data_IF_335555788909
#
_entry.id   IF_335555788909
#
_cell.length_a   1.000
_cell.length_b   1.000
_cell.length_c   1.000
_cell.angle_alpha   90.00
_cell.angle_beta   90.00
_cell.angle_gamma   90.00
#
_symmetry.space_group_name_H-M   'P 1'
#
loop_
_entity.id
_entity.type
_entity.pdbx_description
1 polymer ?
#
# COMPACT_ATOMS: atom_id res chain seq x y z
N UNK A 1 14.03 3.36 21.74
CA UNK A 1 13.23 3.03 20.15
C UNK A 1 14.11 1.68 19.73
N UNK A 2 12.99 0.91 19.06
CA UNK A 2 13.27 0.26 18.61
C UNK A 2 14.14 -0.61 17.33
N UNK A 3 14.99 -1.05 17.33
CA UNK A 3 16.27 -1.24 16.59
C UNK A 3 15.73 -1.80 15.28
N UNK A 4 14.42 -1.65 14.85
CA UNK A 4 13.87 -2.78 14.00
C UNK A 4 13.24 -1.54 13.04
N UNK A 5 13.39 -0.40 12.89
CA UNK A 5 12.38 0.71 12.12
C UNK A 5 13.37 1.90 11.95
N UNK A 6 13.83 1.71 10.36
CA UNK A 6 14.61 3.19 9.88
C UNK A 6 13.37 4.36 9.48
N UNK A 7 13.34 5.09 9.50
CA UNK A 7 12.30 6.33 9.10
C UNK A 7 13.47 6.45 7.80
N UNK A 8 13.21 7.27 6.41
CA UNK A 8 13.94 7.71 5.71
C UNK A 8 15.66 8.01 5.92
N UNK A 9 15.36 9.23 6.70
CA UNK A 9 16.33 9.59 6.80
C UNK A 9 17.83 8.97 7.39
N UNK A 10 17.50 8.15 8.39
CA UNK A 10 18.24 6.67 8.74
C UNK A 10 18.66 5.66 7.64
N UNK A 11 17.51 5.44 7.12
CA UNK A 11 17.92 4.27 6.31
C UNK A 11 18.57 4.70 4.65
N UNK A 12 18.82 6.10 4.42
CA UNK A 12 19.92 6.77 3.55
C UNK A 12 21.24 7.02 4.20
N UNK A 13 21.31 7.03 5.08
CA UNK A 13 23.08 7.17 5.77
C UNK A 13 22.84 5.77 6.61
N UNK A 14 22.23 4.54 6.65
CA UNK A 14 22.82 3.71 7.01
C UNK A 14 23.71 2.95 6.09
N UNK A 15 23.89 1.45 7.06
CA UNK A 15 25.10 0.45 6.16
C UNK A 15 24.36 -0.89 6.15
N UNK A 16 24.76 -1.62 5.26
CA UNK A 16 24.43 -2.70 4.77
C UNK A 16 23.87 -3.43 5.76
N UNK A 17 24.49 -3.86 6.67
CA UNK A 17 24.30 -4.67 8.10
C UNK A 17 23.23 -3.78 8.91
N UNK A 18 23.08 -2.67 8.40
CA UNK A 18 21.89 -2.35 9.85
C UNK A 18 20.79 -2.31 8.95
N UNK A 19 20.80 -2.70 7.90
CA UNK A 19 19.11 -3.03 6.88
C UNK A 19 19.07 -4.18 7.09
N UNK A 20 20.33 -5.27 6.91
CA UNK A 20 19.98 -7.24 7.09
C UNK A 20 19.62 -7.02 8.70
N UNK A 21 20.29 -6.38 9.73
CA UNK A 21 19.69 -6.55 11.24
C UNK A 21 18.31 -6.35 11.46
N UNK A 22 18.06 -4.79 10.90
CA UNK A 22 16.59 -4.39 10.91
C UNK A 22 15.24 -5.57 10.17
N UNK A 23 16.02 -5.96 9.09
CA UNK A 23 15.32 -6.88 8.26
C UNK A 23 14.81 -8.45 8.75
N UNK A 24 16.23 -8.78 9.39
CA UNK A 24 15.87 -9.98 10.28
C UNK A 24 15.40 -9.98 11.61
N UNK A 25 15.49 -9.46 12.15
CA UNK A 25 14.33 -8.26 13.48
C UNK A 25 13.16 -8.75 13.13
N UNK A 26 12.77 -7.96 12.01
CA UNK A 26 11.20 -7.95 11.76
C UNK A 26 10.70 -9.44 11.52
N UNK A 27 11.53 -10.15 10.44
CA UNK A 27 11.16 -11.22 10.39
C UNK A 27 10.79 -12.62 11.59
N UNK A 28 11.69 -11.99 12.32
CA UNK A 28 11.71 -13.26 13.54
C UNK A 28 10.28 -13.01 14.09
N UNK A 29 9.73 -11.44 14.76
CA UNK A 29 8.90 -11.37 14.92
C UNK A 29 7.53 -12.04 14.06
N UNK A 30 7.39 -11.33 12.74
CA UNK A 30 6.87 -12.12 11.97
C UNK A 30 6.30 -13.31 12.50
N UNK A 31 7.32 -14.29 12.52
CA UNK A 31 7.15 -16.03 12.56
C UNK A 31 6.82 -16.17 14.18
N UNK A 32 7.69 -15.52 14.87
CA UNK A 32 6.50 -15.50 16.32
C UNK A 32 4.97 -15.31 16.30
N UNK A 33 4.58 -14.07 15.99
CA UNK A 33 3.33 -13.60 15.70
C UNK A 33 2.37 -14.62 14.99
N UNK A 34 3.23 -15.15 13.54
CA UNK A 34 1.83 -15.96 12.97
C UNK A 34 2.20 -17.30 13.38
N UNK A 35 2.82 -17.76 14.30
CA UNK A 35 2.66 -18.79 15.24
C UNK A 35 1.75 -18.80 15.70
N UNK A 36 1.35 -17.54 16.83
CA UNK A 36 0.62 -17.48 18.19
C UNK A 36 -0.61 -16.90 17.41
N UNK A 37 -0.92 -16.30 16.44
CA UNK A 37 -2.42 -16.22 16.05
C UNK A 37 -3.06 -17.32 16.20
N UNK A 38 -4.31 -16.85 16.92
CA UNK A 38 -5.75 -17.85 17.14
C UNK A 38 -6.40 -18.43 15.42
N UNK A 39 -6.38 -19.19 15.21
CA UNK A 39 -7.32 -19.01 13.66
C UNK A 39 -8.47 -20.23 13.77
N UNK A 40 -9.73 -20.02 13.01
CA UNK A 40 -10.24 -21.07 13.04
C UNK A 40 -9.42 -22.52 12.47
N UNK A 41 -10.15 -23.86 12.92
CA UNK A 41 -9.30 -24.85 13.19
C UNK A 41 -9.31 -25.11 10.84
N UNK A 42 -10.18 -24.67 10.38
CA UNK A 42 -10.13 -24.62 8.87
C UNK A 42 -8.83 -23.98 8.08
N UNK A 43 -8.69 -22.58 9.19
CA UNK A 43 -7.88 -21.99 8.22
C UNK A 43 -6.46 -21.69 9.13
N UNK A 44 -6.02 -23.03 10.11
CA UNK A 44 -4.53 -23.78 10.94
C UNK A 44 -3.69 -23.55 9.76
N UNK A 45 -4.16 -24.67 9.12
CA UNK A 45 -2.82 -25.10 7.57
C UNK A 45 -2.68 -23.51 6.81
N UNK A 46 -3.29 -22.52 6.47
CA UNK A 46 -2.74 -21.30 6.32
C UNK A 46 -1.68 -20.69 7.00
N UNK A 47 -2.27 -20.62 8.49
CA UNK A 47 -1.35 -19.75 8.90
C UNK A 47 0.02 -20.73 9.38
N UNK A 48 -0.04 -21.84 9.87
CA UNK A 48 1.33 -22.90 9.39
C UNK A 48 2.15 -22.56 8.30
N UNK A 49 1.60 -22.23 6.99
CA UNK A 49 2.27 -21.98 6.00
C UNK A 49 3.03 -20.56 6.06
N UNK A 50 2.56 -19.66 6.06
CA UNK A 50 3.09 -18.33 6.40
C UNK A 50 3.79 -18.42 7.73
N UNK A 51 3.67 -18.60 8.90
CA UNK A 51 4.67 -18.92 9.73
C UNK A 51 6.07 -19.91 9.21
N UNK A 52 5.75 -20.54 8.86
CA UNK A 52 6.82 -21.48 7.84
C UNK A 52 7.80 -20.66 7.40
N UNK A 53 6.90 -19.97 6.54
CA UNK A 53 7.79 -18.95 4.88
C UNK A 53 8.51 -17.89 5.97
N UNK A 54 7.76 -17.25 7.15
CA UNK A 54 8.31 -16.28 8.18
C UNK A 54 9.54 -16.96 8.47
N UNK A 55 9.24 -18.08 9.23
CA UNK A 55 10.57 -18.38 9.84
C UNK A 55 11.74 -19.19 8.48
N UNK A 56 11.99 -19.13 7.76
CA UNK A 56 12.57 -19.22 6.70
C UNK A 56 13.25 -18.36 5.87
N UNK A 57 12.20 -16.68 5.86
CA UNK A 57 12.88 -15.62 5.95
C UNK A 57 13.65 -15.08 6.92
N UNK A 58 13.59 -15.82 8.04
CA UNK A 58 14.13 -15.25 9.31
C UNK A 58 15.47 -15.17 9.10
N UNK A 59 15.54 -16.96 8.96
CA UNK A 59 17.03 -17.84 8.85
C UNK A 59 17.59 -17.37 7.54
N UNK A 60 17.13 -17.38 6.56
CA UNK A 60 17.52 -16.75 5.37
C UNK A 60 18.45 -14.58 5.63
N UNK A 61 17.76 -13.64 6.52
CA UNK A 61 18.21 -12.83 6.90
C UNK A 61 19.17 -12.81 7.09
N UNK A 62 19.52 -13.78 8.44
CA UNK A 62 20.85 -13.81 9.13
C UNK A 62 21.75 -14.11 8.37
N UNK A 63 22.16 -14.30 7.41
CA UNK A 63 23.44 -14.39 6.29
C UNK A 63 23.00 -13.39 5.24
N UNK A 64 23.98 -12.26 5.19
CA UNK A 64 23.99 -10.98 4.52
C UNK A 64 23.45 -11.43 2.67
N UNK A 65 24.21 -12.65 2.30
CA UNK A 65 24.72 -13.05 0.86
C UNK A 65 22.87 -13.63 0.34
N UNK A 66 21.92 -13.94 1.68
CA UNK A 66 20.87 -14.75 1.33
C UNK A 66 19.66 -13.59 1.66
N UNK A 67 19.83 -12.28 1.58
CA UNK A 67 18.44 -11.50 1.96
C UNK A 67 17.69 -11.36 0.70
N UNK A 68 18.52 -11.31 -0.27
CA UNK A 68 16.82 -11.50 -1.67
C UNK A 68 16.08 -12.69 -1.58
N UNK A 69 16.93 -13.87 -1.12
CA UNK A 69 16.28 -14.99 -0.58
C UNK A 69 14.80 -14.91 0.20
N UNK A 70 15.39 -14.19 1.64
CA UNK A 70 14.64 -13.63 2.46
C UNK A 70 13.38 -12.99 2.03
N UNK A 71 13.63 -11.89 1.14
CA UNK A 71 12.53 -11.38 0.58
C UNK A 71 11.54 -12.63 0.03
N UNK A 72 12.01 -13.08 -1.24
CA UNK A 72 11.18 -13.95 -2.16
C UNK A 72 10.49 -15.01 -0.97
N UNK A 73 11.22 -15.09 0.40
CA UNK A 73 10.06 -16.16 1.23
C UNK A 73 9.07 -15.29 2.17
N UNK A 74 9.40 -14.09 2.09
CA UNK A 74 8.66 -12.77 2.72
C UNK A 74 7.28 -12.21 1.96
N UNK A 75 7.12 -12.44 0.80
CA UNK A 75 6.62 -12.25 -0.41
C UNK A 75 5.85 -13.88 -0.45
N UNK A 76 6.40 -14.75 -0.13
CA UNK A 76 5.39 -15.94 -0.33
C UNK A 76 4.42 -15.76 1.12
N UNK A 77 4.94 -14.95 2.27
CA UNK A 77 3.85 -15.07 3.29
C UNK A 77 2.52 -14.43 2.53
N UNK A 78 2.99 -13.18 1.79
CA UNK A 78 1.20 -12.73 1.47
C UNK A 78 0.66 -13.58 0.01
N UNK A 79 1.41 -14.98 -0.47
CA UNK A 79 0.67 -15.36 -1.51
C UNK A 79 -0.29 -16.76 -0.67
N UNK A 80 0.48 -16.96 0.40
CA UNK A 80 -0.09 -18.12 1.24
C UNK A 80 -0.92 -17.27 2.26
N UNK A 81 -1.76 -16.20 1.97
CA UNK A 81 -2.33 -15.20 2.93
C UNK A 81 -3.82 -15.71 2.03
N UNK A 82 -3.96 -15.79 0.43
CA UNK A 82 -5.08 -16.11 -0.09
C UNK A 82 -6.17 -16.98 0.04
N UNK A 83 -5.80 -18.13 0.73
CA UNK A 83 -7.09 -18.95 1.77
C UNK A 83 -7.79 -17.69 2.66
N UNK A 84 -7.10 -16.76 3.24
CA UNK A 84 -7.88 -16.62 4.20
C UNK A 84 -8.67 -14.71 3.40
N UNK A 85 -8.03 -14.34 2.14
CA UNK A 85 -8.72 -13.64 1.82
C UNK A 85 -9.83 -14.32 1.03
N UNK A 86 -10.11 -15.47 0.67
CA UNK A 86 -11.12 -16.14 0.08
C UNK A 86 -12.27 -16.60 1.46
N UNK A 87 -12.10 -16.85 2.40
CA UNK A 87 -12.69 -17.02 3.37
C UNK A 87 -13.52 -15.75 4.04
N UNK A 88 -13.20 -14.26 3.55
CA UNK A 88 -13.74 -13.12 3.78
C UNK A 88 -14.53 -13.07 2.99
N UNK A 89 -15.15 -13.46 1.89
CA UNK A 89 -15.96 -13.76 0.37
C UNK A 89 -17.20 -14.68 1.33
N UNK A 90 -16.84 -15.59 2.39
CA UNK A 90 -17.92 -15.99 3.21
C UNK A 90 -18.59 -15.76 4.30
N UNK A 91 -19.72 -15.45 4.54
CA UNK A 91 -20.19 -15.16 5.67
C UNK A 91 -19.47 -15.50 7.35
N UNK A 92 -18.92 -14.92 7.61
CA UNK A 92 -17.59 -15.25 9.00
C UNK A 92 -18.58 -14.55 10.53
N UNK A 93 -18.18 -15.25 11.46
CA UNK A 93 -18.51 -14.40 12.25
C UNK A 93 -17.57 -13.28 12.41
N UNK A 94 -18.39 -11.74 13.04
CA UNK A 94 -17.97 -10.84 13.25
C UNK A 94 -16.04 -10.82 13.83
N UNK A 95 -16.02 -11.45 15.23
CA UNK A 95 -14.92 -12.05 15.18
C UNK A 95 -13.59 -12.58 14.57
N UNK A 96 -14.37 -13.67 14.04
CA UNK A 96 -13.15 -14.03 12.87
C UNK A 96 -12.83 -13.37 11.67
N UNK A 97 -13.72 -12.52 11.52
CA UNK A 97 -13.78 -11.37 9.83
C UNK A 97 -12.59 -10.79 10.80
N UNK A 98 -12.47 -10.16 11.48
CA UNK A 98 -11.77 -8.75 12.79
C UNK A 98 -10.85 -9.46 12.75
N UNK A 99 -10.28 -10.62 12.85
CA UNK A 99 -9.19 -11.20 12.97
C UNK A 99 -8.42 -11.73 11.78
N UNK A 100 -9.21 -12.19 10.60
CA UNK A 100 -8.61 -12.31 9.50
C UNK A 100 -8.12 -10.62 8.69
N UNK A 101 -9.12 -9.32 9.00
CA UNK A 101 -8.85 -8.25 8.47
C UNK A 101 -7.18 -7.62 9.13
N UNK A 102 -7.17 -7.78 10.48
CA UNK A 102 -5.97 -8.05 10.95
C UNK A 102 -4.83 -8.27 10.80
N UNK A 103 -5.15 -9.47 10.71
CA UNK A 103 -3.68 -10.40 10.17
C UNK A 103 -2.87 -10.05 8.74
N UNK A 104 -4.03 -9.61 7.89
CA UNK A 104 -3.48 -9.10 6.57
C UNK A 104 -3.07 -8.15 6.47
N UNK A 105 -3.64 -6.29 7.10
CA UNK A 105 -3.26 -5.67 7.09
C UNK A 105 -1.71 -5.68 7.78
N UNK A 106 -1.94 -6.38 8.70
CA UNK A 106 0.01 -6.23 9.61
C UNK A 106 0.85 -7.61 8.36
N UNK A 107 0.28 -8.39 7.79
CA UNK A 107 1.40 -9.64 6.77
C UNK A 107 1.90 -8.30 5.94
N UNK A 108 1.01 -7.48 5.19
CA UNK A 108 1.07 -6.80 3.97
C UNK A 108 2.00 -5.50 4.81
N UNK A 109 1.83 -5.13 5.70
CA UNK A 109 2.82 -3.37 6.07
C UNK A 109 3.89 -4.38 6.61
N UNK A 110 4.38 -5.58 7.24
CA UNK A 110 5.47 -6.43 6.74
C UNK A 110 6.02 -6.19 6.16
N UNK A 111 5.09 -7.08 4.68
CA UNK A 111 5.89 -7.04 3.19
C UNK A 111 6.80 -5.89 2.56
N UNK A 112 5.93 -4.25 3.07
CA UNK A 112 5.84 -3.29 2.49
C UNK A 112 7.06 -2.83 3.31
N UNK A 113 7.32 -2.84 4.80
CA UNK A 113 9.08 -2.47 5.17
C UNK A 113 9.79 -2.97 4.84
N UNK A 114 9.65 -4.48 4.73
CA UNK A 114 10.65 -5.81 4.11
C UNK A 114 11.23 -5.41 3.22
N UNK A 115 10.35 -4.71 2.05
CA UNK A 115 11.22 -4.60 0.88
C UNK A 115 11.69 -3.41 0.49
N UNK A 116 11.89 -2.47 1.43
CA UNK A 116 12.48 -1.41 1.39
C UNK A 116 13.50 -1.70 1.58
N UNK A 117 13.78 -2.41 3.08
CA UNK A 117 15.12 -3.07 3.54
C UNK A 117 15.67 -3.62 2.83
N UNK A 118 15.61 -4.74 2.03
CA UNK A 118 15.65 -5.69 1.10
C UNK A 118 16.62 -4.88 -0.08
N UNK A 119 15.91 -4.43 -0.90
CA UNK A 119 16.17 -3.03 -1.90
C UNK A 119 17.02 -2.16 -0.80
N UNK A 120 17.43 -1.49 0.16
CA UNK A 120 18.40 -0.91 0.35
C UNK A 120 19.69 -1.56 0.68
N UNK A 121 19.61 -2.63 1.18
CA UNK A 121 20.47 -3.39 1.52
C UNK A 121 21.17 -3.73 -0.02
N UNK A 122 20.57 -4.17 -0.88
CA UNK A 122 21.05 -5.04 -2.30
C UNK A 122 21.84 -3.60 -2.97
N UNK A 123 21.24 -2.53 -2.62
CA UNK A 123 22.30 -1.55 -3.14
C UNK A 123 23.22 -1.50 -2.49
N UNK A 124 23.61 -1.23 -1.27
CA UNK A 124 24.62 -1.03 -0.61
C UNK A 124 25.84 -1.91 -0.40
N UNK A 125 25.36 -3.36 -0.88
CA UNK A 125 26.34 -4.32 -0.75
C UNK A 125 26.99 -4.37 -2.13
N UNK A 126 25.85 -3.83 -3.05
CA UNK A 126 26.50 -3.27 -5.03
C UNK A 126 27.90 -2.41 -4.66
N UNK A 127 27.44 -1.45 -4.15
CA UNK A 127 28.30 -0.46 -4.03
C UNK A 127 28.12 0.61 -2.54
N UNK A 128 28.67 -0.08 -1.31
CA UNK A 128 28.52 0.71 0.08
C UNK A 128 28.60 2.50 -0.35
N UNK A 129 29.12 3.28 -0.82
CA UNK A 129 28.79 4.10 -1.13
C UNK A 129 28.10 4.81 -1.93
N UNK A 130 26.99 4.54 -2.37
CA UNK A 130 26.08 4.34 -3.36
C UNK A 130 24.94 5.20 -2.50
N UNK A 131 24.42 6.56 -3.33
CA UNK A 131 23.52 7.87 -2.96
C UNK A 131 21.75 6.01 -3.04
N UNK A 132 20.92 6.06 -2.69
CA UNK A 132 20.06 5.30 -2.72
C UNK A 132 19.15 5.75 -4.15
N UNK A 133 19.26 4.25 -4.74
CA UNK A 133 17.94 4.85 -6.12
C UNK A 133 16.73 4.76 -6.05
N UNK A 134 16.03 4.30 -4.47
CA UNK A 134 14.73 4.29 -4.19
C UNK A 134 14.26 5.71 -3.23
N UNK A 135 15.64 6.24 -2.78
CA UNK A 135 15.16 7.27 -1.68
C UNK A 135 15.63 8.95 -2.49
N UNK A 136 14.93 10.01 -2.99
CA UNK A 136 14.67 11.00 -3.76
C UNK A 136 14.38 11.93 -2.52
N UNK A 137 16.08 12.21 -2.41
CA UNK A 137 16.46 13.88 -1.35
C UNK A 137 15.40 14.54 -2.80
N UNK A 138 14.80 16.20 -2.11
CA UNK A 138 13.99 17.22 -2.89
C UNK A 138 13.52 16.59 -3.81
N UNK A 139 12.71 16.00 -3.24
CA UNK A 139 11.56 14.99 -4.92
C UNK A 139 10.88 16.06 -4.79
N UNK A 140 10.40 16.53 -6.25
CA UNK A 140 9.01 17.17 -6.77
C UNK A 140 8.32 16.55 -6.70
N UNK A 141 7.31 16.31 -5.91
CA UNK A 141 5.67 15.97 -6.11
C UNK A 141 4.80 16.35 -7.48
N UNK A 142 4.85 17.31 -7.36
CA UNK A 142 4.36 17.59 -9.02
C UNK A 142 4.47 16.77 -10.17
N UNK A 143 5.94 16.28 -10.19
CA UNK A 143 6.57 15.18 -11.23
C UNK A 143 6.07 14.17 -11.16
N UNK A 144 6.18 13.57 -10.01
CA UNK A 144 5.28 12.21 -9.50
C UNK A 144 4.00 12.20 -9.44
N UNK A 145 3.25 12.97 -9.21
CA UNK A 145 1.78 12.98 -9.56
C UNK A 145 2.00 13.25 -11.35
N UNK A 146 2.31 14.02 -12.21
CA UNK A 146 2.42 13.66 -13.28
C UNK A 146 2.55 12.58 -13.96
N UNK A 147 3.39 12.14 -13.75
CA UNK A 147 4.28 10.16 -14.29
C UNK A 147 2.72 9.39 -13.92
N UNK A 148 2.43 9.42 -12.67
CA UNK A 148 1.41 8.48 -11.96
C UNK A 148 -0.25 8.80 -12.95
N UNK A 149 -0.46 10.11 -12.89
CA UNK A 149 -1.58 10.41 -13.85
C UNK A 149 -1.81 10.00 -15.02
N UNK A 150 -0.12 10.07 -16.03
CA UNK A 150 -0.02 9.31 -17.43
C UNK A 150 -0.27 8.05 -17.77
N UNK A 151 0.32 7.43 -16.69
CA UNK A 151 0.55 6.24 -16.47
C UNK A 151 -0.75 5.54 -16.60
N UNK A 152 -1.23 6.26 -15.65
CA UNK A 152 -2.89 5.38 -15.40
C UNK A 152 -4.07 5.79 -16.40
N UNK A 153 -3.46 7.04 -16.76
CA UNK A 153 -3.87 7.69 -18.44
C UNK A 153 -4.47 6.68 -19.57
N UNK A 154 -2.49 6.08 -19.73
CA UNK A 154 -2.27 5.30 -20.54
C UNK A 154 -2.79 3.99 -20.34
N UNK A 155 -3.03 3.62 -19.24
CA UNK A 155 -3.75 2.34 -18.74
C UNK A 155 -5.20 2.27 -19.16
N UNK A 156 -5.63 3.56 -18.67
CA UNK A 156 -7.42 3.43 -19.30
C UNK A 156 -7.33 3.29 -20.52
N UNK A 157 -6.53 3.74 -21.19
CA UNK A 157 -6.92 4.19 -22.99
C UNK A 157 -6.72 2.49 -23.07
N UNK A 158 -5.92 1.83 -22.80
CA UNK A 158 -5.82 0.75 -23.58
C UNK A 158 -7.23 0.30 -23.25
N UNK A 159 -7.58 -0.15 -21.88
CA UNK A 159 -8.37 -0.94 -21.44
C UNK A 159 -9.90 -0.19 -21.65
N UNK A 160 -10.00 0.53 -21.75
CA UNK A 160 -11.49 1.50 -22.31
C UNK A 160 -11.78 1.93 -23.69
N UNK A 161 -10.36 2.18 -24.64
CA UNK A 161 -10.10 3.06 -25.36
C UNK A 161 -9.77 4.02 -25.72
N UNK A 162 -10.38 5.11 -24.45
CA UNK A 162 -10.14 6.35 -24.24
C UNK A 162 -10.31 6.74 -22.65
N UNK A 163 -9.38 7.84 -22.14
CA UNK A 163 -9.09 7.80 -20.89
C UNK A 163 -9.79 9.23 -19.83
N UNK A 164 -10.46 9.25 -18.99
CA UNK A 164 -10.96 10.69 -18.35
C UNK A 164 -9.82 11.99 -17.88
N UNK A 165 -10.00 12.92 -18.16
CA UNK A 165 -9.08 14.27 -18.14
C UNK A 165 -9.05 14.19 -16.66
N UNK A 166 -7.64 14.82 -16.09
CA UNK A 166 -7.55 14.62 -14.93
C UNK A 166 -6.77 16.80 -15.28
N UNK A 167 -7.28 17.13 -13.96
CA UNK A 167 -6.77 18.46 -13.62
C UNK A 167 -5.83 18.00 -12.13
N UNK A 168 -4.78 18.58 -12.39
CA UNK A 168 -3.76 18.55 -11.22
C UNK A 168 -3.78 19.89 -11.27
N UNK A 169 -3.87 20.46 -9.43
CA UNK A 169 -3.87 21.71 -9.26
C UNK A 169 -3.18 21.54 -7.77
N UNK A 170 -1.79 22.55 -7.73
CA UNK A 170 -1.75 22.68 -6.40
C UNK A 170 -2.43 23.62 -5.61
N UNK A 171 -2.32 23.46 -3.87
CA UNK A 171 -2.91 24.19 -3.18
C UNK A 171 -2.32 25.34 -2.88
N UNK A 172 -2.55 26.29 -2.97
CA UNK A 172 -1.73 27.58 -2.01
C UNK A 172 -0.45 27.67 -2.37
N UNK A 173 0.30 28.51 -2.17
CA UNK A 173 1.56 29.09 -2.19
C UNK A 173 2.77 27.77 -1.50
N UNK A 174 2.65 26.97 -2.03
CA UNK A 174 3.01 25.78 -0.81
C UNK A 174 4.04 25.10 -1.88
N UNK A 175 5.22 24.73 -0.65
CA UNK A 175 6.39 23.92 -1.77
C UNK A 175 5.65 22.95 -2.01
N UNK A 176 5.91 22.33 -3.62
CA UNK A 176 5.92 21.55 -4.03
C UNK A 176 6.41 20.27 -3.90
N UNK A 177 7.99 20.18 -3.30
CA UNK A 177 9.21 19.59 -2.75
C UNK A 177 9.12 18.75 -1.51
N UNK A 178 9.34 17.19 -1.82
CA UNK A 178 9.56 16.10 -0.26
C UNK A 178 10.66 16.75 0.04
N UNK A 179 11.29 16.47 1.46
CA UNK A 179 12.44 16.15 1.62
C UNK A 179 13.27 15.18 1.51
N UNK A 180 12.46 14.37 2.02
CA UNK A 180 12.87 12.54 1.19
C UNK A 180 11.69 11.77 1.14
N UNK A 181 12.25 11.30 0.06
CA UNK A 181 10.63 10.15 -0.50
C UNK A 181 10.96 8.89 -1.00
N UNK A 182 10.15 8.19 -1.21
CA UNK A 182 10.27 6.67 -2.10
C UNK A 182 8.84 7.33 -2.87
N UNK A 183 9.36 7.61 -4.17
CA UNK A 183 8.72 8.01 -5.14
C UNK A 183 7.78 6.71 -5.82
N UNK A 184 8.22 5.63 -5.70
CA UNK A 184 7.29 4.18 -5.87
C UNK A 184 6.08 4.27 -5.32
N UNK A 185 6.25 4.42 -3.61
CA UNK A 185 5.39 4.22 -2.87
C UNK A 185 4.45 5.10 -2.49
N UNK A 186 4.49 6.36 -3.26
CA UNK A 186 3.19 7.19 -3.71
C UNK A 186 2.77 7.07 -4.66
N UNK A 187 3.52 6.74 -5.98
CA UNK A 187 2.47 6.45 -6.73
C UNK A 187 2.05 5.03 -7.09
N UNK A 188 2.28 4.10 -6.12
CA UNK A 188 1.51 3.06 -5.77
C UNK A 188 0.21 3.85 -5.14
N UNK A 189 -0.46 4.25 -4.25
CA UNK A 189 -1.57 4.25 -3.57
C UNK A 189 -2.40 5.35 -5.25
N UNK A 190 -1.43 6.19 -5.35
CA UNK A 190 -2.26 6.86 -6.80
C UNK A 190 -2.64 6.47 -7.73
N UNK A 191 -1.64 5.01 -8.42
CA UNK A 191 -2.79 4.25 -9.29
C UNK A 191 -4.09 3.61 -9.19
N UNK A 192 -3.59 3.28 -7.86
CA UNK A 192 -5.04 2.52 -6.78
C UNK A 192 -6.13 3.38 -6.77
N UNK A 193 -6.20 4.77 -6.86
CA UNK A 193 -7.04 5.93 -6.65
C UNK A 193 -7.67 6.30 -7.51
N UNK A 194 -6.61 6.75 -8.60
CA UNK A 194 -6.48 7.01 -10.01
C UNK A 194 -7.95 5.92 -11.11
N UNK A 195 -7.11 4.82 -10.94
CA UNK A 195 -7.64 3.38 -11.32
C UNK A 195 -9.40 3.75 -10.96
N UNK A 196 -9.80 3.55 -9.95
CA UNK A 196 -11.35 3.49 -8.94
C UNK A 196 -11.58 5.02 -9.74
N UNK A 197 -11.38 5.67 -9.46
CA UNK A 197 -12.15 6.75 -10.27
C UNK A 197 -12.27 6.52 -11.88
N UNK A 198 -11.23 6.58 -12.54
CA UNK A 198 -11.70 6.39 -14.12
C UNK A 198 -12.54 5.29 -14.38
N UNK A 199 -12.29 4.07 -13.53
CA UNK A 199 -13.04 2.73 -13.76
C UNK A 199 -15.05 3.23 -13.23
N UNK A 200 -14.86 4.36 -12.15
CA UNK A 200 -16.26 4.44 -11.81
C UNK A 200 -16.82 5.58 -13.20
N UNK A 201 -16.12 6.62 -13.62
CA UNK A 201 -16.24 7.25 -14.23
C UNK A 201 -17.21 6.56 -16.35
N UNK A 202 -16.27 5.52 -16.13
CA UNK A 202 -16.25 4.71 -17.28
C UNK A 202 -17.94 3.74 -17.31
N UNK A 203 -17.77 3.40 -15.78
CA UNK A 203 -19.04 2.66 -15.40
C UNK A 203 -20.33 3.37 -15.59
N UNK A 204 -20.53 4.65 -14.87
CA UNK A 204 -21.53 5.96 -15.01
C UNK A 204 -21.76 6.26 -16.04
N UNK A 205 -21.45 6.64 -17.24
CA UNK A 205 -21.49 7.00 -18.36
C UNK A 205 -21.23 6.62 -20.25
N UNK A 206 -20.45 5.37 -19.30
CA UNK A 206 -19.94 4.65 -20.69
C UNK A 206 -18.47 5.15 -21.00
N UNK A 207 -17.43 4.19 -21.48
CA UNK A 207 -16.36 4.80 -22.36
C UNK A 207 -16.38 6.07 -23.33
N UNK A 208 -17.34 5.75 -24.21
CA UNK A 208 -17.32 6.41 -25.11
C UNK A 208 -18.37 8.36 -24.98
N UNK A 209 -18.59 8.42 -23.23
CA UNK A 209 -18.95 9.63 -23.08
C UNK A 209 -18.72 9.86 -21.79
N UNK A 210 -17.21 9.85 -21.62
CA UNK A 210 -16.25 10.06 -21.02
C UNK A 210 -16.43 12.01 -20.47
N UNK A 211 -16.36 12.49 -21.37
CA UNK A 211 -16.50 13.95 -21.68
C UNK A 211 -17.66 14.45 -21.27
N UNK A 212 -18.97 14.32 -21.04
CA UNK A 212 -20.24 13.95 -20.56
C UNK A 212 -19.99 14.66 -18.95
N UNK A 213 -18.61 13.94 -18.24
CA UNK A 213 -18.85 14.18 -16.64
C UNK A 213 -17.51 15.40 -16.11
N UNK A 214 -17.38 16.07 -15.31
CA UNK A 214 -16.29 17.37 -14.75
C UNK A 214 -14.87 16.03 -15.05
N UNK A 215 -13.87 17.13 -15.48
CA UNK A 215 -12.49 16.05 -14.94
C UNK A 215 -12.37 15.30 -13.89
N UNK A 216 -11.57 14.47 -13.59
CA UNK A 216 -11.64 14.47 -12.19
C UNK A 216 -10.24 15.05 -11.75
N UNK A 217 -10.44 15.56 -10.34
CA UNK A 217 -9.66 16.60 -9.96
C UNK A 217 -8.48 15.83 -8.92
N UNK A 218 -6.81 16.25 -9.22
CA UNK A 218 -6.10 16.10 -8.53
C UNK A 218 -5.04 17.17 -7.85
N UNK A 219 -5.69 17.48 -6.43
CA UNK A 219 -5.12 18.81 -5.93
C UNK A 219 -4.11 18.19 -4.76
N UNK A 220 -3.01 18.60 -4.85
CA UNK A 220 -2.02 18.11 -3.87
C UNK A 220 -1.49 19.57 -2.85
N UNK A 221 -0.54 19.78 -2.09
CA UNK A 221 -0.05 20.41 -1.15
C UNK A 221 1.30 19.95 -0.60
N UNK A 222 2.20 20.60 -0.08
CA UNK A 222 3.67 20.26 1.23
C UNK A 222 3.49 21.56 2.01
N UNK A 223 3.02 20.95 3.78
CA UNK A 223 2.95 22.06 3.94
C UNK A 223 3.43 21.68 5.60
N UNK A 224 3.99 22.47 6.66
CA UNK A 224 4.99 21.81 7.76
C UNK A 224 5.06 20.64 7.79
N UNK A 225 5.55 19.94 6.93
CA UNK A 225 6.22 19.29 7.36
C UNK A 225 5.25 17.86 6.72
N UNK A 226 4.25 18.29 6.29
CA UNK A 226 3.37 16.96 5.37
C UNK A 226 2.81 17.52 3.92
N UNK A 227 2.54 16.15 3.55
CA UNK A 227 2.43 16.08 1.71
C UNK A 227 1.02 16.37 2.28
N UNK A 228 0.37 16.29 1.03
CA UNK A 228 -1.55 16.13 1.19
C UNK A 228 -1.86 15.97 -0.43
N UNK A 229 -2.85 14.67 -0.96
CA UNK A 229 -3.18 14.24 -1.85
C UNK A 229 -4.53 13.99 -2.02
N UNK A 230 -5.41 15.30 -2.88
CA UNK A 230 -6.93 14.95 -2.52
C UNK A 230 -7.10 14.38 -4.18
N UNK A 231 -8.02 13.31 -4.42
CA UNK A 231 -8.28 13.15 -5.92
C UNK A 231 -10.12 13.35 -5.49
N UNK A 232 -10.65 13.89 -6.26
CA UNK A 232 -12.21 14.17 -6.71
C UNK A 232 -12.20 13.17 -8.29
N UNK A 233 -13.61 12.70 -8.14
CA UNK A 233 -14.10 12.30 -9.16
C UNK A 233 -15.33 12.55 -9.13
N UNK A 234 -16.46 11.88 -10.01
CA UNK A 234 -17.64 12.28 -10.04
C UNK A 234 -18.13 11.13 -10.95
N UNK A 235 -17.92 10.03 -10.26
CA UNK A 235 -18.30 8.65 -10.97
C UNK A 235 -19.37 7.96 -10.16
N UNK A 236 -20.14 9.23 -9.23
CA UNK A 236 -21.32 8.17 -8.76
C UNK A 236 -20.74 8.16 -6.93
N UNK A 237 -20.18 7.94 -6.33
CA UNK A 237 -19.33 7.81 -5.23
C UNK A 237 -19.76 6.24 -4.33
N UNK A 238 -19.86 6.21 -3.45
CA UNK A 238 -20.27 4.95 -2.94
C UNK A 238 -21.94 5.13 -2.15
N UNK A 239 -22.72 4.19 -2.17
CA UNK A 239 -24.06 4.16 -1.93
C UNK A 239 -24.29 4.40 -0.47
N UNK A 240 -23.59 4.78 0.22
CA UNK A 240 -23.60 4.85 1.99
C UNK A 240 -22.38 5.73 2.33
N UNK A 241 -21.92 6.85 3.21
CA UNK A 241 -20.72 7.35 3.45
C UNK A 241 -19.91 6.24 4.62
N UNK A 242 -20.59 5.63 5.34
CA UNK A 242 -20.11 4.03 6.39
C UNK A 242 -19.20 3.43 4.77
N UNK A 243 -19.86 3.41 3.64
CA UNK A 243 -19.34 2.26 2.77
C UNK A 243 -18.03 2.71 1.96
N UNK A 244 -17.33 3.96 2.24
CA UNK A 244 -16.07 4.75 2.21
C UNK A 244 -14.94 4.09 2.97
N UNK A 245 -15.58 4.50 4.30
CA UNK A 245 -14.24 3.28 5.12
C UNK A 245 -14.24 1.82 5.40
N UNK A 246 -15.48 1.15 4.70
CA UNK A 246 -15.42 -0.01 4.70
C UNK A 246 -15.16 -0.85 3.47
N UNK A 247 -15.04 0.27 2.61
CA UNK A 247 -14.08 0.19 1.22
C UNK A 247 -12.46 -0.35 1.12
N UNK A 248 -11.92 0.77 1.98
CA UNK A 248 -10.42 0.49 2.45
C UNK A 248 -10.51 -0.62 3.16
N UNK A 249 -11.18 -1.99 3.32
CA UNK A 249 -10.85 -3.15 4.08
C UNK A 249 -10.77 -4.43 3.02
N UNK A 250 -9.96 -4.76 3.12
CA UNK A 250 -9.60 -6.28 2.02
C UNK A 250 -10.84 -7.09 1.61
N UNK A 251 -11.31 -7.35 0.15
CA UNK A 251 -12.20 -8.13 -0.44
C UNK A 251 -13.44 -7.17 -0.33
N UNK A 252 -13.34 -5.83 -0.08
CA UNK A 252 -14.18 -5.15 -0.48
C UNK A 252 -14.39 -5.12 -1.87
N UNK A 253 -14.90 -6.07 -2.76
CA UNK A 253 -14.80 -5.53 -4.21
C UNK A 253 -16.39 -5.58 -4.95
N UNK A 254 -16.17 -4.57 -6.19
CA UNK A 254 -17.70 -4.79 -7.20
C UNK A 254 -17.62 -6.10 -7.88
N UNK A 255 -16.77 -6.77 -7.60
CA UNK A 255 -16.77 -8.11 -8.81
C UNK A 255 -16.35 -9.27 -7.94
N UNK A 256 -17.20 -9.69 -7.26
CA UNK A 256 -17.51 -10.65 -6.46
C UNK A 256 -17.34 -12.15 -6.65
N UNK A 257 -17.44 -12.20 -7.76
CA UNK A 257 -17.29 -13.70 -8.86
C UNK A 257 -15.80 -13.85 -9.17
N UNK A 258 -14.71 -12.26 -9.27
CA UNK A 258 -13.19 -13.33 -9.16
C UNK A 258 -12.62 -13.65 -8.39
N UNK A 259 -11.74 -14.52 -8.50
CA UNK A 259 -10.87 -15.08 -7.87
C UNK A 259 -10.22 -14.75 -7.36
N UNK A 260 -9.51 -14.41 -6.06
CA UNK A 260 -8.84 -13.63 -5.48
C UNK A 260 -7.21 -14.60 -6.15
N UNK A 261 -6.24 -13.72 -6.86
CA UNK A 261 -5.16 -14.06 -7.23
C UNK A 261 -3.93 -12.91 -6.73
N UNK A 262 -3.38 -13.32 -5.80
CA UNK A 262 -2.03 -12.62 -5.29
C UNK A 262 -1.06 -12.64 -6.20
N UNK A 263 -1.40 -12.03 -8.10
CA UNK A 263 0.20 -11.79 -8.05
C UNK A 263 0.59 -10.64 -7.87
N UNK A 264 1.31 -10.60 -6.83
CA UNK A 264 2.29 -9.57 -6.65
C UNK A 264 3.50 -8.97 -7.99
N UNK A 265 2.61 -8.42 -8.58
CA UNK A 265 3.22 -8.11 -9.87
C UNK A 265 4.77 -7.03 -9.82
N UNK A 266 5.50 -6.73 -9.51
CA UNK A 266 6.84 -6.26 -9.80
C UNK A 266 7.20 -5.15 -10.35
N UNK A 267 5.96 -5.02 -11.16
CA UNK A 267 5.35 -4.13 -12.22
C UNK A 267 3.94 -3.38 -11.46
N UNK A 268 3.84 -2.37 -11.23
CA UNK A 268 2.93 -1.88 -10.73
C UNK A 268 1.43 -2.04 -11.53
N UNK A 269 1.39 -2.31 -12.20
CA UNK A 269 -0.01 -2.59 -13.26
C UNK A 269 -0.50 -3.87 -13.02
N UNK A 270 -1.59 -3.17 -11.73
CA UNK A 270 -2.46 -3.87 -11.68
C UNK A 270 -4.15 -3.57 -12.52
N UNK A 271 -4.17 -4.53 -12.99
CA UNK A 271 -5.39 -4.53 -13.86
C UNK A 271 -6.92 -3.67 -12.82
N UNK A 272 -7.40 -2.52 -13.99
CA UNK A 272 -8.48 -1.59 -12.92
C UNK A 272 -9.92 -2.80 -12.74
N UNK A 273 -9.98 -4.15 -12.51
CA UNK A 273 -10.83 -4.88 -12.08
C UNK A 273 -10.46 -5.19 -10.61
N UNK A 274 -11.01 -4.67 -9.25
CA UNK A 274 -10.51 -4.98 -8.14
C UNK A 274 -10.86 -6.25 -8.05
N UNK A 275 -9.69 -6.52 -7.45
CA UNK A 275 -9.58 -7.89 -6.41
C UNK A 275 -9.72 -7.72 -4.79
N UNK A 276 -10.35 -6.15 -4.67
CA UNK A 276 -10.60 -6.00 -3.07
C UNK A 276 -9.60 -5.88 -2.37
N UNK A 277 -8.08 -5.44 -3.31
CA UNK A 277 -7.30 -5.04 -2.31
C UNK A 277 -6.19 -4.14 -2.96
N UNK A 278 -6.71 -3.12 -3.71
CA UNK A 278 -6.07 -2.02 -4.03
C UNK A 278 -5.93 -0.83 -3.10
N UNK A 279 -7.29 -0.39 -2.26
CA UNK A 279 -7.28 0.33 -1.42
C UNK A 279 -7.33 -0.20 0.02
N UNK A 280 -7.14 -1.09 0.60
CA UNK A 280 -6.00 -1.35 1.72
C UNK A 280 -5.05 -1.49 1.11
N UNK A 281 -4.14 -2.29 -0.02
CA UNK A 281 -2.90 -1.64 0.08
C UNK A 281 -2.65 -0.29 -0.12
N UNK A 282 -3.38 0.61 -0.72
CA UNK A 282 -2.85 2.20 -0.92
C UNK A 282 -3.13 2.58 0.44
N UNK A 283 -3.94 2.18 1.29
CA UNK A 283 -3.48 3.04 3.16
C UNK A 283 -2.58 2.44 3.97
N UNK A 284 -2.16 0.85 3.75
CA UNK A 284 -0.70 0.37 4.03
C UNK A 284 0.32 1.38 3.93
N UNK A 285 0.19 1.77 2.66
CA UNK A 285 1.76 2.37 1.60
C UNK A 285 1.36 3.69 2.40
N UNK A 286 -0.38 4.53 2.96
CA UNK A 286 0.55 5.73 3.40
C UNK A 286 0.44 5.72 4.87
N UNK A 287 0.29 4.55 5.19
CA UNK A 287 0.44 4.69 6.62
C UNK A 287 1.99 4.37 6.95
N UNK A 288 2.74 3.34 5.87
CA UNK A 288 4.06 3.43 6.25
C UNK A 288 5.10 4.67 5.83
N UNK A 289 4.61 5.16 4.72
CA UNK A 289 4.68 6.83 4.81
C UNK A 289 4.57 7.64 5.74
N UNK A 290 3.83 7.17 7.41
CA UNK A 290 3.96 8.36 8.71
C UNK A 290 2.18 8.85 8.08
N UNK A 291 1.52 8.74 7.39
CA UNK A 291 0.25 9.27 7.00
C UNK A 291 -1.00 8.42 7.03
N UNK A 292 -2.09 8.65 6.40
CA UNK A 292 -3.16 7.71 6.06
C UNK A 292 -3.78 8.11 5.12
N UNK A 293 -4.88 7.27 4.89
CA UNK A 293 -5.81 7.52 3.61
C UNK A 293 -7.21 7.18 3.97
N UNK A 294 -7.81 8.24 3.71
CA UNK A 294 -9.53 8.71 3.82
C UNK A 294 -9.79 8.86 2.81
N UNK A 295 -11.18 7.99 2.90
CA UNK A 295 -12.26 8.00 1.93
C UNK A 295 -13.64 8.50 2.21
N UNK A 296 -14.23 9.41 1.18
CA UNK A 296 -15.46 10.12 1.28
C UNK A 296 -16.23 10.07 0.44
N UNK A 297 -17.77 9.53 0.12
CA UNK A 297 -18.34 9.56 -1.12
C UNK A 297 -19.79 10.35 -0.73
N UNK A 298 -20.22 10.99 -1.99
CA UNK A 298 -21.14 11.56 -1.87
C UNK A 298 -22.29 10.76 -2.95
N UNK A 299 -23.40 10.44 -2.22
CA UNK A 299 -24.15 8.67 -3.35
C UNK A 299 -24.70 9.61 -4.34
N UNK A 300 -24.39 9.23 -5.54
CA UNK A 300 -24.77 9.88 -6.87
C UNK A 300 -24.10 11.18 -7.47
N UNK A 301 -23.24 11.49 -6.36
CA UNK A 301 -22.39 12.55 -7.02
C UNK A 301 -21.06 12.02 -7.41
N UNK A 302 -20.00 11.99 -6.77
CA UNK A 302 -18.95 11.50 -6.89
C UNK A 302 -17.98 10.89 -5.41
N UNK A 303 -16.61 10.34 -5.38
CA UNK A 303 -15.85 10.18 -4.41
C UNK A 303 -14.87 11.06 -4.06
N UNK A 304 -14.48 11.46 -3.14
CA UNK A 304 -12.91 12.41 -2.70
C UNK A 304 -12.34 10.71 -2.07
N UNK A 305 -10.96 11.18 -2.32
CA UNK A 305 -9.68 10.77 -1.43
C UNK A 305 -8.69 11.32 -1.53
N UNK A 306 -8.67 11.18 0.21
CA UNK A 306 -7.22 12.40 0.61
C UNK A 306 -6.32 11.13 1.44
N UNK A 307 -4.89 11.43 0.63
CA UNK A 307 -4.35 11.09 0.69
C UNK A 307 -2.77 11.46 1.83
N UNK A 308 -2.55 11.46 3.02
CA UNK A 308 -1.64 12.27 3.85
C UNK A 308 -0.28 11.31 4.09
N UNK A 309 0.84 12.14 4.19
CA UNK A 309 1.94 11.43 4.08
C UNK A 309 3.16 12.29 5.01
N UNK A 310 4.19 11.64 5.36
CA UNK A 310 5.46 12.43 6.23
C UNK A 310 6.24 13.10 4.77
N UNK A 311 6.40 14.52 4.87
CA UNK A 311 7.10 15.28 3.79
C UNK A 311 8.42 15.57 4.16
N UNK A 312 8.78 14.97 5.29
CA UNK A 312 10.31 14.81 5.87
C UNK A 312 11.16 13.43 5.24
N UNK A 313 10.26 12.24 5.64
CA UNK A 313 11.21 11.41 5.74
C UNK A 313 11.24 10.40 7.01
N UNK A 314 11.13 11.56 8.28
CA UNK A 314 11.73 11.18 9.58
C UNK A 314 10.56 10.12 10.19
N UNK A 315 9.24 10.23 9.84
CA UNK A 315 7.91 9.84 10.44
C UNK A 315 7.71 8.09 9.88
N UNK A 316 8.24 7.98 8.56
CA UNK A 316 8.01 6.82 8.01
C UNK A 316 8.12 5.54 8.49
N UNK A 317 7.65 4.51 8.73
CA UNK A 317 7.80 3.50 9.35
C UNK A 317 7.32 3.55 10.78
N UNK A 318 6.74 4.56 11.44
CA UNK A 318 6.39 5.11 12.64
C UNK A 318 4.86 4.27 13.22
N UNK A 319 4.12 4.24 12.96
CA UNK A 319 3.21 4.06 13.16
C UNK A 319 2.75 2.52 12.95
N UNK A 320 3.51 1.56 12.22
CA UNK A 320 3.28 0.56 12.55
C UNK A 320 2.91 -0.36 13.52
N UNK A 321 3.71 -0.12 15.15
CA UNK A 321 3.84 -1.15 15.96
C UNK A 321 2.61 -0.80 17.17
N UNK A 322 2.52 0.68 17.53
CA UNK A 322 1.66 0.75 18.33
C UNK A 322 -0.15 0.76 18.47
N UNK A 323 -0.69 0.36 17.19
CA UNK A 323 -1.89 0.59 17.10
C UNK A 323 -2.35 -1.31 16.54
N UNK A 324 -1.06 -2.06 16.24
CA UNK A 324 -1.39 -3.48 16.07
C UNK A 324 -1.43 -3.94 17.57
N UNK A 325 0.02 -3.84 18.17
CA UNK A 325 0.13 -4.64 19.67
C UNK A 325 -1.11 -4.24 20.47
N UNK A 326 -2.31 -2.74 19.87
CA UNK A 326 -3.44 -2.86 20.85
C UNK A 326 -4.37 -3.74 20.40
N UNK A 327 -4.46 -3.60 19.08
CA UNK A 327 -5.53 -4.61 18.55
C UNK A 327 -5.86 -5.86 18.79
N UNK A 328 -4.55 -6.49 18.96
CA UNK A 328 -4.01 -7.97 19.51
C UNK A 328 -4.55 -8.62 20.43
N UNK A 329 -4.51 -7.33 21.72
CA UNK A 329 -4.51 -7.60 23.12
C UNK A 329 -6.28 -7.76 23.38
N UNK A 330 -6.71 -7.25 22.52
CA UNK A 330 -8.14 -6.51 22.24
C UNK A 330 -8.95 -7.95 21.66
N UNK A 331 -8.23 -8.35 20.57
CA UNK A 331 -8.61 -10.06 20.22
C UNK A 331 -8.98 -11.47 20.65
#
# INVERSE_FOLDING_TARGET
MSAHRLSLSRLASSAAADCQQALHARLARQAAQLSAVALPIKLQPTREKMAAAAAKAEALAAVPSTVAGALQEAERIAGDAVPLLRELREPVGSQTEHTIQALLEWSFSELIANRVLAQRHAELERDPSTESMMIEPDCPLHAVLEHAIEETRAFAREKFGEAPEVNLVAAGDSSSTLGLALPAYIIFPLHELLKNSMGSHARRVGADRLDELPPITVSYAVHDGWGGIEIEDHGGGWGAPAAADASARFLVTTNPEREPNYQYSRDFGSQFEGLGMGLPLARLHARYLGGELQLAGLPGMGARASLGFDATGDRTDALCEKEWAQRWVRA
#
